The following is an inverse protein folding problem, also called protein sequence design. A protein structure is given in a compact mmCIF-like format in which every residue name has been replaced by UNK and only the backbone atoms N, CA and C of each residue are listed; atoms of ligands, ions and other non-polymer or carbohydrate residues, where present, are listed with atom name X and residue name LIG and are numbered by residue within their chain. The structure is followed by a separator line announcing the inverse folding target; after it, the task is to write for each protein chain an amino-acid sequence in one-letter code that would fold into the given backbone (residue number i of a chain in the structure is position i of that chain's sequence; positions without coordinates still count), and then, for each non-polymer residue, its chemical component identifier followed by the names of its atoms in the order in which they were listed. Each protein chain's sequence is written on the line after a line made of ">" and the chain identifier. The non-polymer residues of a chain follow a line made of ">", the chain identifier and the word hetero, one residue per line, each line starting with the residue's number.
data_IF_438355073285
#
_entry.id   IF_438355073285
#
_cell.length_a   1.000
_cell.length_b   1.000
_cell.length_c   1.000
_cell.angle_alpha   90.00
_cell.angle_beta   90.00
_cell.angle_gamma   90.00
#
_symmetry.space_group_name_H-M   'P 1'
#
loop_
_entity.id
_entity.type
_entity.pdbx_description
1 polymer ?
#
# COMPACT_ATOMS: atom_id res chain seq x y z
N UNK A 1 7.49 10.71 2.67
CA UNK A 1 7.35 9.70 1.11
C UNK A 1 8.52 8.25 0.83
N UNK A 2 9.51 8.54 1.12
CA UNK A 2 10.43 7.14 1.34
C UNK A 2 9.91 6.35 1.86
N UNK A 3 9.75 6.46 3.01
CA UNK A 3 8.62 5.02 3.62
C UNK A 3 7.73 4.64 3.31
N UNK A 4 6.98 4.77 2.35
CA UNK A 4 5.53 4.67 1.36
C UNK A 4 6.11 3.82 0.26
N UNK A 5 7.11 4.19 -0.21
CA UNK A 5 7.81 3.85 -1.19
C UNK A 5 8.82 2.48 -1.07
N UNK A 6 9.71 3.00 0.26
CA UNK A 6 10.21 1.34 0.47
C UNK A 6 8.74 0.18 1.25
N UNK A 7 8.16 0.31 1.38
CA UNK A 7 7.05 -0.42 2.11
C UNK A 7 6.40 -0.74 0.65
N UNK A 8 5.96 -0.46 -0.62
CA UNK A 8 6.01 -1.14 -1.66
C UNK A 8 6.45 -2.01 -2.18
N UNK A 9 7.99 -1.51 -2.84
CA UNK A 9 8.94 -2.15 -3.26
C UNK A 9 8.54 -3.50 -2.36
N UNK A 10 8.96 -3.55 -1.17
CA UNK A 10 9.46 -4.73 -0.09
C UNK A 10 7.94 -5.78 -0.35
N UNK A 11 6.69 -5.07 -0.37
CA UNK A 11 5.75 -5.65 -0.89
C UNK A 11 5.70 -6.52 -2.36
N UNK A 12 6.14 -5.97 -3.50
CA UNK A 12 6.17 -6.21 -4.66
C UNK A 12 7.20 -7.78 -4.49
N UNK A 13 8.48 -7.52 -3.51
CA UNK A 13 9.71 -8.04 -3.95
C UNK A 13 8.67 -9.43 -2.39
N UNK A 14 7.87 -9.71 -2.23
CA UNK A 14 7.28 -10.79 -1.34
C UNK A 14 6.13 -11.16 -2.13
N UNK A 15 4.81 -10.51 -2.73
CA UNK A 15 4.25 -11.00 -3.38
C UNK A 15 4.64 -11.36 -5.11
N UNK A 16 5.62 -10.78 -5.89
CA UNK A 16 5.80 -10.89 -7.19
C UNK A 16 5.59 -10.38 -7.71
N UNK A 17 4.28 -10.21 -8.53
CA UNK A 17 3.56 -9.56 -9.42
C UNK A 17 2.97 -8.30 -9.05
N UNK A 18 3.09 -7.10 -9.68
CA UNK A 18 2.26 -6.05 -9.78
C UNK A 18 0.46 -6.43 -9.76
N UNK A 19 0.10 -5.42 -8.74
CA UNK A 19 -1.28 -5.58 -8.54
C UNK A 19 -2.34 -4.50 -9.52
N UNK A 20 -2.95 -5.34 -9.95
CA UNK A 20 -3.88 -4.17 -10.89
C UNK A 20 -5.09 -3.29 -9.85
N UNK A 21 -4.43 -3.13 -8.55
CA UNK A 21 -5.75 -2.64 -7.90
C UNK A 21 -4.50 -2.55 -6.47
N UNK A 22 -4.39 -1.25 -5.78
CA UNK A 22 -3.77 -1.26 -4.56
C UNK A 22 -4.54 -0.40 -3.63
N UNK A 23 -5.16 -0.49 -2.40
CA UNK A 23 -6.26 0.45 -1.60
C UNK A 23 -5.00 0.74 -0.39
N UNK A 24 -4.73 1.90 -0.13
CA UNK A 24 -4.32 2.98 0.96
C UNK A 24 -4.83 3.51 2.00
N UNK A 25 -4.54 4.04 3.31
CA UNK A 25 -4.88 4.64 4.12
C UNK A 25 -5.57 5.78 3.63
N UNK A 26 -4.98 6.78 2.75
CA UNK A 26 -5.78 7.83 2.18
C UNK A 26 -4.34 8.93 2.41
N UNK A 27 -3.30 8.67 2.93
CA UNK A 27 -2.70 9.68 3.06
C UNK A 27 -1.95 10.52 1.90
N UNK A 28 -1.72 11.49 1.96
CA UNK A 28 -1.22 12.76 0.70
C UNK A 28 -0.14 12.00 -0.17
N UNK A 29 1.07 11.19 0.84
CA UNK A 29 2.11 10.51 -0.17
C UNK A 29 1.80 9.36 -1.08
N UNK A 30 0.83 8.46 -0.42
CA UNK A 30 0.23 7.24 -1.41
C UNK A 30 -0.06 7.63 -2.62
N UNK A 31 -0.75 8.18 -3.15
CA UNK A 31 -0.73 8.14 -4.82
C UNK A 31 0.50 8.38 -5.30
N UNK A 32 1.05 9.45 -5.19
CA UNK A 32 2.72 9.49 -5.66
C UNK A 32 3.65 8.16 -5.49
N UNK A 33 3.81 7.73 -4.47
CA UNK A 33 4.43 6.50 -3.93
C UNK A 33 4.02 4.93 -5.07
N UNK A 34 2.84 4.89 -5.30
CA UNK A 34 2.14 4.19 -5.89
C UNK A 34 2.51 4.05 -7.22
N UNK A 35 2.70 5.71 -7.60
CA UNK A 35 2.47 5.80 -9.56
C UNK A 35 4.34 5.57 -9.62
N UNK A 36 4.89 5.91 -8.45
CA UNK A 36 6.45 5.65 -8.51
C UNK A 36 6.91 4.44 -8.54
N UNK A 37 6.33 3.08 -7.82
CA UNK A 37 6.80 2.00 -7.87
C UNK A 37 5.53 1.19 -8.31
N UNK A 38 4.63 0.94 -8.22
CA UNK A 38 3.79 0.33 -9.21
C UNK A 38 3.58 0.38 -10.02
N UNK A 39 3.41 1.45 -10.69
CA UNK A 39 3.34 2.20 -11.73
C UNK A 39 2.09 2.65 -12.06
N UNK A 40 1.82 3.61 -13.15
CA UNK A 40 0.30 4.19 -14.01
C UNK A 40 -0.22 3.19 -13.82
N UNK A 41 -0.42 1.89 -14.44
CA UNK A 41 -1.52 1.15 -14.94
C UNK A 41 -2.18 0.73 -13.63
N UNK A 42 -1.34 0.59 -12.13
CA UNK A 42 -2.47 0.16 -11.17
C UNK A 42 -3.47 1.24 -10.59
N UNK A 43 -4.80 0.39 -10.55
CA UNK A 43 -5.93 1.07 -10.17
C UNK A 43 -5.86 1.59 -8.29
N UNK A 44 -5.54 2.83 -7.83
CA UNK A 44 -5.14 3.28 -6.76
C UNK A 44 -6.54 3.64 -6.49
N UNK A 45 -6.65 3.18 -5.09
CA UNK A 45 -8.21 3.63 -4.33
C UNK A 45 -7.92 4.12 -2.88
N UNK A 46 -8.74 4.88 -1.97
CA UNK A 46 -8.51 4.98 -1.03
C UNK A 46 -10.30 4.19 -0.54
N UNK A 47 -10.43 3.60 0.33
CA UNK A 47 -12.12 3.22 1.13
C UNK A 47 -11.28 2.78 2.87
N UNK A 48 -12.36 3.38 3.70
CA UNK A 48 -12.31 3.30 4.71
C UNK A 48 -12.01 1.82 4.86
N UNK A 49 -13.45 1.09 4.69
CA UNK A 49 -13.50 -0.57 5.18
C UNK A 49 -12.21 -1.54 4.77
N UNK A 50 -12.46 -0.98 3.26
CA UNK A 50 -11.02 -2.08 3.35
C UNK A 50 -9.80 -1.19 4.01
N UNK A 51 -9.41 0.14 4.18
CA UNK A 51 -8.17 0.14 5.17
C UNK A 51 -8.49 -0.65 6.68
N UNK A 52 -9.37 -0.72 7.21
CA UNK A 52 -9.61 -1.32 8.42
C UNK A 52 -9.10 -2.74 8.53
N UNK A 53 -9.52 -3.14 7.47
CA UNK A 53 -9.03 -4.58 7.22
C UNK A 53 -7.84 -5.27 7.40
N UNK A 54 -6.72 -4.18 6.81
CA UNK A 54 -5.22 -3.89 6.80
C UNK A 54 -5.07 -3.57 8.23
N UNK A 55 -5.38 -2.67 8.45
CA UNK A 55 -5.25 -2.45 9.99
C UNK A 55 -5.37 -3.16 11.09
N UNK A 56 -6.21 -3.75 10.98
CA UNK A 56 -6.61 -5.07 11.91
C UNK A 56 -5.49 -6.09 12.00
N UNK A 57 -4.80 -6.54 10.52
CA UNK A 57 -4.28 -7.63 10.17
C UNK A 57 -2.73 -7.05 11.13
N UNK A 58 -2.48 -5.31 10.78
CA UNK A 58 -1.23 -4.85 11.51
C UNK A 58 -1.01 -4.87 13.08
N UNK A 59 -2.12 -5.11 13.71
CA UNK A 59 -2.74 -5.14 15.22
C UNK A 59 -2.01 -6.08 15.90
N UNK A 60 -1.61 -7.81 15.23
CA UNK A 60 -0.63 -8.48 15.77
C UNK A 60 0.92 -7.55 16.02
N UNK A 61 1.25 -7.32 14.47
CA UNK A 61 2.44 -6.65 14.68
C UNK A 61 2.72 -5.23 15.20
N UNK A 62 1.95 -4.77 15.74
CA UNK A 62 2.08 -3.06 16.24
C UNK A 62 1.94 -3.67 17.79
N UNK A 63 1.62 -4.31 18.39
CA UNK A 63 1.17 -4.75 19.72
C UNK A 63 2.35 -5.77 20.68
N UNK A 64 3.47 -5.58 19.47
CA UNK A 64 4.58 -6.45 19.98
C UNK A 64 5.62 -4.92 20.47
#
# INVERSE_FOLDING_TARGET
>A
MEAAQQCFKHALAVVGPTPKRVTTDGHASSPRAVRETLGDQVLHRTNQYLNNRLEQDHRGVKQR
#
